data_IF_239432314013
#
_entry.id   IF_239432314013
#
_cell.length_a   1.000
_cell.length_b   1.000
_cell.length_c   1.000
_cell.angle_alpha   90.00
_cell.angle_beta   90.00
_cell.angle_gamma   90.00
#
_symmetry.space_group_name_H-M   'P 1'
#
loop_
_entity.id
_entity.type
_entity.pdbx_description
1 polymer ?
#
# COMPACT_ATOMS: atom_id res chain seq x y z
N UNK A 1 -1.10 14.92 -16.74
CA UNK A 1 -1.65 15.35 -15.96
C UNK A 1 -2.86 14.75 -15.85
N UNK A 2 -4.10 15.84 -16.48
CA UNK A 2 -5.54 15.87 -17.27
C UNK A 2 -4.94 14.75 -18.65
N UNK A 3 -5.73 13.75 -18.88
CA UNK A 3 -5.74 12.83 -19.94
C UNK A 3 -4.48 11.97 -19.93
N UNK A 4 -3.89 11.64 -18.64
CA UNK A 4 -2.44 10.96 -18.96
C UNK A 4 -3.12 9.55 -17.62
N UNK A 5 -2.46 8.36 -17.45
CA UNK A 5 -3.00 7.15 -16.77
C UNK A 5 -1.29 6.56 -15.99
N UNK A 6 -1.83 6.59 -15.00
CA UNK A 6 -0.73 5.64 -14.44
C UNK A 6 -0.37 4.51 -14.90
N UNK A 7 0.65 4.37 -14.46
CA UNK A 7 1.15 2.62 -15.38
C UNK A 7 -0.26 2.08 -15.15
N UNK A 8 -0.20 0.75 -16.10
CA UNK A 8 -1.25 -0.42 -15.71
C UNK A 8 -1.21 -1.09 -14.37
N UNK A 9 -1.91 -0.80 -13.25
CA UNK A 9 -2.59 -2.08 -12.60
C UNK A 9 -2.96 -3.38 -12.78
N UNK A 10 -2.51 -4.54 -12.42
CA UNK A 10 -3.00 -5.75 -12.09
C UNK A 10 -3.34 -5.95 -11.27
N UNK A 11 -4.56 -6.31 -10.76
CA UNK A 11 -4.84 -6.96 -9.32
C UNK A 11 -5.61 -8.07 -8.98
N UNK A 12 -5.32 -8.62 -7.83
CA UNK A 12 -6.45 -10.00 -7.67
C UNK A 12 -8.35 -9.53 -7.50
N UNK A 13 -8.50 -10.17 -7.72
CA UNK A 13 -10.47 -9.89 -7.73
C UNK A 13 -10.91 -10.49 -6.62
N UNK A 14 -10.35 -10.79 -5.86
CA UNK A 14 -11.01 -11.70 -4.80
C UNK A 14 -11.19 -13.29 -5.05
N UNK A 15 -11.41 -13.57 -6.70
CA UNK A 15 -11.70 -15.18 -6.41
C UNK A 15 -11.68 -16.41 -5.81
N UNK A 16 -10.02 -16.69 -6.17
CA UNK A 16 -9.29 -17.48 -5.63
C UNK A 16 -9.02 -17.17 -3.69
N UNK A 17 -8.98 -15.95 -3.39
CA UNK A 17 -8.71 -15.33 -1.62
C UNK A 17 -9.85 -14.08 -1.47
N UNK A 18 -10.95 -13.84 -0.73
CA UNK A 18 -11.21 -12.80 -0.53
C UNK A 18 -10.14 -12.10 0.48
N UNK A 19 -9.14 -12.68 1.02
CA UNK A 19 -7.99 -11.60 2.05
C UNK A 19 -6.86 -10.91 0.84
N UNK A 20 -7.16 -11.52 -0.54
CA UNK A 20 -6.14 -11.17 -1.49
C UNK A 20 -6.72 -10.31 -2.20
N UNK A 21 -8.07 -9.80 -2.16
CA UNK A 21 -9.00 -8.75 -2.79
C UNK A 21 -8.26 -7.48 -3.32
N UNK A 22 -8.23 -6.83 -4.24
CA UNK A 22 -7.04 -5.68 -4.97
C UNK A 22 -6.04 -5.94 -4.89
N UNK A 23 -4.91 -6.80 -4.24
CA UNK A 23 -3.70 -6.67 -4.17
C UNK A 23 -3.36 -6.61 -5.69
N UNK A 24 -2.34 -6.10 -5.37
CA UNK A 24 -1.13 -5.98 -7.14
C UNK A 24 -0.51 -7.24 -6.96
N UNK A 25 -1.07 -7.35 -8.35
CA UNK A 25 -0.17 -8.48 -9.58
C UNK A 25 0.88 -8.17 -9.69
N UNK A 26 0.53 -7.02 -10.54
CA UNK A 26 1.85 -6.41 -11.09
C UNK A 26 1.67 -4.50 -11.07
N UNK A 27 2.38 -3.64 -11.63
CA UNK A 27 2.12 -2.23 -11.13
C UNK A 27 3.09 -2.24 -13.08
N UNK A 28 2.76 -1.40 -13.87
CA UNK A 28 3.78 -1.03 -15.35
C UNK A 28 4.55 -2.27 -15.41
N UNK A 29 3.99 -3.94 -15.25
CA UNK A 29 4.40 -4.58 -15.66
C UNK A 29 5.31 -5.27 -14.74
N UNK A 30 5.99 -4.74 -13.34
CA UNK A 30 6.85 -4.90 -12.64
C UNK A 30 6.42 -5.74 -11.12
N UNK A 31 6.55 -6.38 -10.69
CA UNK A 31 6.04 -6.78 -9.10
C UNK A 31 7.00 -5.91 -7.77
N UNK A 32 7.93 -5.16 -8.55
CA UNK A 32 8.84 -4.49 -7.62
C UNK A 32 8.93 -3.17 -8.02
N UNK A 33 9.28 -2.10 -7.12
CA UNK A 33 9.73 -0.52 -7.76
C UNK A 33 11.07 -0.41 -7.89
N UNK A 34 11.38 -0.16 -8.81
CA UNK A 34 12.82 0.14 -9.09
C UNK A 34 13.78 1.25 -8.53
N UNK A 35 12.97 1.63 -7.20
CA UNK A 35 13.82 2.67 -6.64
C UNK A 35 14.40 2.27 -5.28
N UNK A 36 14.02 1.36 -4.56
CA UNK A 36 14.39 0.95 -3.24
C UNK A 36 14.99 -0.65 -3.77
N UNK A 37 15.66 -1.27 -3.05
CA UNK A 37 15.65 -2.20 -2.68
C UNK A 37 15.15 -3.13 -1.65
N UNK A 38 15.24 -4.65 -1.58
CA UNK A 38 14.45 -5.52 -0.50
C UNK A 38 13.73 -5.51 -0.61
N UNK A 39 12.41 -5.91 0.77
CA UNK A 39 10.74 -6.00 0.74
C UNK A 39 10.11 -4.74 0.45
N UNK A 40 10.66 -3.25 1.00
CA UNK A 40 10.04 -2.54 0.27
C UNK A 40 9.81 -2.09 -0.47
N UNK A 41 10.66 -2.66 -1.56
CA UNK A 41 10.35 -2.59 -2.87
C UNK A 41 8.99 -3.52 -3.70
N UNK A 42 8.25 -4.53 -2.62
CA UNK A 42 7.73 -5.45 -3.08
C UNK A 42 6.31 -4.63 -2.99
N UNK A 43 5.19 -5.10 -4.16
CA UNK A 43 4.41 -4.14 -4.27
C UNK A 43 3.13 -5.42 -3.95
N UNK A 44 3.66 -6.95 -4.10
CA UNK A 44 2.46 -7.97 -4.26
C UNK A 44 1.65 -7.97 -2.93
N UNK A 45 1.70 -7.58 -1.72
CA UNK A 45 1.37 -7.55 -0.48
C UNK A 45 0.44 -6.46 -0.38
N UNK A 46 0.69 -5.35 -1.43
CA UNK A 46 0.17 -3.83 -1.27
C UNK A 46 -0.95 -3.63 -2.47
N UNK A 47 -2.64 -2.79 -2.10
CA UNK A 47 -3.49 -2.32 -2.99
C UNK A 47 -3.30 -0.94 -3.08
N UNK A 48 -4.22 -0.80 -3.86
CA UNK A 48 -3.77 0.56 -4.77
C UNK A 48 -4.84 1.84 -3.48
N UNK A 49 -5.08 1.21 -2.26
CA UNK A 49 -5.76 1.94 -1.56
C UNK A 49 -7.07 2.53 -1.61
N UNK A 50 -7.89 2.07 -2.81
CA UNK A 50 -9.14 2.18 -3.17
C UNK A 50 -10.21 1.17 -2.36
N UNK A 51 -9.63 0.22 -2.66
CA UNK A 51 -10.35 -1.09 -1.76
C UNK A 51 -9.68 -2.21 -0.96
N UNK A 52 -10.26 -2.64 0.38
CA UNK A 52 -9.39 -3.33 1.13
C UNK A 52 -10.59 -4.86 0.94
N UNK A 53 -9.79 -5.62 1.48
CA UNK A 53 -10.22 -7.07 1.91
C UNK A 53 -12.00 -7.25 2.62
N UNK A 54 -12.89 -7.97 2.48
CA UNK A 54 -14.01 -8.08 3.15
C UNK A 54 -13.41 -8.18 4.63
N UNK A 55 -14.66 -7.83 5.37
CA UNK A 55 -14.96 -8.08 6.24
C UNK A 55 -13.21 -7.97 7.54
N UNK A 56 -13.07 -6.57 7.74
CA UNK A 56 -12.02 -6.03 8.23
C UNK A 56 -11.95 -6.47 9.46
N UNK A 57 -10.67 -6.94 10.46
CA UNK A 57 -10.84 -6.95 11.73
C UNK A 57 -9.76 -5.56 12.21
N UNK A 58 -9.59 -5.25 13.19
CA UNK A 58 -8.62 -4.35 14.23
C UNK A 58 -7.03 -4.26 14.24
N UNK A 59 -7.80 -5.82 14.23
CA UNK A 59 -5.66 -6.48 13.98
C UNK A 59 -5.06 -6.60 13.03
N UNK A 60 -5.91 -6.34 11.66
CA UNK A 60 -5.56 -6.07 10.00
C UNK A 60 -4.78 -5.29 10.13
N UNK A 61 -3.40 -5.19 9.30
CA UNK A 61 -2.81 -4.05 8.23
C UNK A 61 -2.92 -4.02 7.38
N UNK A 62 -3.02 -2.99 6.89
CA UNK A 62 -3.42 -2.75 5.43
C UNK A 62 -1.96 -1.74 4.55
N UNK A 63 -1.58 -2.70 3.82
CA UNK A 63 -0.29 -2.37 2.88
C UNK A 63 -0.88 -1.46 2.06
N UNK A 64 -0.74 -0.34 1.37
CA UNK A 64 -1.14 0.80 0.69
C UNK A 64 -0.21 1.24 -0.50
N UNK A 65 0.04 0.90 -1.43
CA UNK A 65 1.01 1.56 -2.36
C UNK A 65 0.53 2.84 -3.24
N UNK A 66 0.96 4.22 -3.21
CA UNK A 66 0.87 5.48 -3.29
C UNK A 66 1.54 5.94 -4.58
N UNK A 67 1.33 5.52 -5.88
CA UNK A 67 2.36 5.78 -7.30
C UNK A 67 2.61 7.29 -6.88
N UNK A 68 2.34 8.68 -6.70
CA UNK A 68 2.62 9.55 -6.81
C UNK A 68 3.34 9.52 -5.47
N UNK A 69 3.52 9.08 -4.43
CA UNK A 69 4.76 9.02 -3.64
C UNK A 69 5.66 7.76 -3.79
N UNK A 70 5.37 7.06 -4.63
CA UNK A 70 6.57 6.31 -5.22
C UNK A 70 6.46 5.58 -4.49
N UNK A 71 6.48 4.91 -3.31
CA UNK A 71 6.36 4.17 -2.18
C UNK A 71 4.87 3.21 -1.77
N UNK A 72 5.46 2.66 -1.17
CA UNK A 72 4.09 1.67 0.01
C UNK A 72 4.32 2.07 1.54
N UNK A 73 2.94 1.87 2.00
CA UNK A 73 2.74 2.63 3.66
C UNK A 73 1.91 1.03 4.16
N UNK A 74 2.49 1.27 5.53
CA UNK A 74 1.29 0.19 6.69
C UNK A 74 0.36 1.20 7.31
N UNK A 75 -1.00 0.80 6.94
CA UNK A 75 -2.30 1.14 7.94
C UNK A 75 -2.34 0.74 8.69
N UNK A 76 -2.24 1.07 10.07
CA UNK A 76 -3.13 0.52 11.46
C UNK A 76 -4.24 0.95 11.62
N UNK A 77 -4.95 0.49 12.48
CA UNK A 77 -5.83 0.50 13.51
C UNK A 77 -5.75 2.01 14.59
N UNK A 78 -6.83 2.65 14.11
CA UNK A 78 -6.94 3.86 14.78
C UNK A 78 -8.17 3.55 15.88
N UNK A 79 -9.45 3.97 15.37
CA UNK A 79 -10.90 4.31 16.34
C UNK A 79 -11.89 3.77 15.19
N UNK A 80 -12.80 3.32 16.03
CA UNK A 80 -14.09 2.78 15.49
C UNK A 80 -15.17 4.18 15.25
N UNK A 81 -15.69 4.91 14.33
CA UNK A 81 -16.31 5.92 13.54
C UNK A 81 -17.15 5.32 12.39
N UNK A 82 -17.82 6.30 12.76
CA UNK A 82 -19.35 6.46 12.01
C UNK A 82 -19.63 7.53 10.93
N UNK A 83 -19.71 7.02 9.61
CA UNK A 83 -19.78 7.98 8.51
C UNK A 83 -21.18 7.61 7.83
N UNK A 84 -22.06 8.57 7.61
CA UNK A 84 -23.10 8.57 7.43
C UNK A 84 -24.01 7.21 7.86
N UNK A 85 -23.91 7.35 9.46
CA UNK A 85 -24.86 5.64 9.71
C UNK A 85 -23.80 4.55 9.60
N UNK A 86 -22.99 4.27 9.19
CA UNK A 86 -22.62 3.28 8.53
C UNK A 86 -21.42 2.74 9.86
N UNK A 87 -21.61 2.40 10.31
CA UNK A 87 -20.18 1.86 11.74
C UNK A 87 -18.76 1.72 10.09
N UNK A 88 -17.79 2.53 10.46
CA UNK A 88 -16.70 1.95 10.05
C UNK A 88 -15.50 2.24 11.23
N UNK A 89 -13.92 1.73 10.47
CA UNK A 89 -12.74 1.41 11.25
C UNK A 89 -12.07 2.88 10.42
N UNK A 90 -11.61 3.56 11.48
CA UNK A 90 -10.61 4.57 10.91
C UNK A 90 -9.27 3.89 11.35
N UNK A 91 -8.40 3.57 9.72
CA UNK A 91 -6.81 3.58 9.80
C UNK A 91 -5.75 4.71 9.38
N UNK A 92 -4.99 4.49 10.00
CA UNK A 92 -4.09 6.18 10.00
C UNK A 92 -2.34 5.09 9.51
N UNK A 93 -2.18 6.18 8.66
CA UNK A 93 -0.39 5.95 8.01
C UNK A 93 0.26 5.31 9.74
N UNK A 94 1.32 4.59 9.85
CA UNK A 94 2.21 4.43 11.17
C UNK A 94 2.89 5.22 11.06
N UNK A 95 3.06 5.87 12.18
CA UNK A 95 3.95 6.77 12.75
C UNK A 95 5.47 6.80 12.39
N UNK A 96 5.89 5.98 12.50
CA UNK A 96 7.28 5.06 11.84
C UNK A 96 7.13 4.74 10.30
N UNK A 97 6.12 4.91 9.76
CA UNK A 97 6.65 5.59 8.27
C UNK A 97 7.20 6.15 7.51
N UNK A 98 6.70 7.05 8.60
CA UNK A 98 7.52 8.85 8.57
C UNK A 98 8.86 9.07 8.89
N UNK A 99 9.02 8.18 9.68
CA UNK A 99 10.54 8.24 10.91
C UNK A 99 11.55 7.81 9.26
N UNK A 100 12.42 8.16 8.82
CA UNK A 100 13.54 7.92 8.00
C UNK A 100 14.72 7.64 8.83
N UNK A 101 14.58 7.30 9.88
CA UNK A 101 15.68 7.10 11.46
C UNK A 101 15.07 5.38 11.82
N UNK A 102 13.73 4.61 11.43
CA UNK A 102 13.25 3.70 12.07
C UNK A 102 14.10 2.63 10.60
N UNK A 103 14.44 1.44 11.82
CA UNK A 103 15.34 0.67 10.76
C UNK A 103 14.72 -0.08 9.22
N UNK A 104 13.11 -0.21 9.37
CA UNK A 104 12.47 -0.59 8.32
C UNK A 104 12.34 0.29 7.52
N UNK A 105 12.94 1.75 7.99
CA UNK A 105 13.08 2.47 6.44
C UNK A 105 14.30 3.06 6.16
N UNK A 106 15.48 2.20 6.84
CA UNK A 106 16.65 2.33 6.57
C UNK A 106 16.87 2.30 4.63
N UNK A 107 16.42 1.32 4.47
CA UNK A 107 16.51 1.25 2.64
C UNK A 107 16.03 2.58 1.66
N UNK A 108 15.44 3.19 2.46
CA UNK A 108 14.57 4.89 1.90
C UNK A 108 15.73 6.04 2.02
N UNK A 109 17.06 5.38 2.53
CA UNK A 109 18.31 6.43 2.84
C UNK A 109 19.02 5.80 1.94
N UNK A 110 18.67 4.85 1.34
CA UNK A 110 19.76 3.77 0.27
C UNK A 110 18.97 4.39 -1.72
N UNK A 111 18.93 5.76 -1.71
CA UNK A 111 17.98 5.96 -3.29
C UNK A 111 19.45 5.93 -4.05
N UNK A 112 19.93 5.08 -4.24
CA UNK A 112 20.87 4.83 -5.85
C UNK A 112 20.66 5.91 -6.90
N UNK A 113 20.85 7.15 -6.68
CA UNK A 113 20.68 8.14 -7.81
C UNK A 113 21.86 7.27 -9.18
N UNK A 114 21.43 6.40 -10.12
CA UNK A 114 22.60 5.93 -11.07
C UNK A 114 21.59 6.72 -12.12
N UNK A 115 22.60 7.95 -12.17
CA UNK A 115 22.94 9.06 -13.06
C UNK A 115 23.52 8.48 -14.41
#
# INVERSE_FOLDING_TARGET
YNHTYDPEYRVKTGLDSMDDYTKIVTYGGSTKQDWFMGDIADLRDCNDGGFNKQFLQKEDKLHVFRSYLGRSFEMVFHSETTCDSIPAYMYHIDRDDYNTNAETNSELNMISCSL
#
